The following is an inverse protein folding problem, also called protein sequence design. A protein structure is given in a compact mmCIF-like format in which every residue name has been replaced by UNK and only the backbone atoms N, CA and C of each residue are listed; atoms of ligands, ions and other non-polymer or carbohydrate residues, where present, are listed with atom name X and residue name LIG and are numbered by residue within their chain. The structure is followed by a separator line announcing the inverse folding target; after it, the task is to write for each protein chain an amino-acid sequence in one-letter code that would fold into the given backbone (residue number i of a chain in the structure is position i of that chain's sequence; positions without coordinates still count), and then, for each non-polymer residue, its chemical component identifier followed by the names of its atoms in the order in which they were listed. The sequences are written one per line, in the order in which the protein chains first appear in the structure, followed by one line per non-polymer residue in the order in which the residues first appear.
data_IF_786760563731
#
_entry.id   IF_786760563731
#
_cell.length_a   1.000
_cell.length_b   1.000
_cell.length_c   1.000
_cell.angle_alpha   90.00
_cell.angle_beta   90.00
_cell.angle_gamma   90.00
#
_symmetry.space_group_name_H-M   'P 1'
#
loop_
_entity.id
_entity.type
_entity.pdbx_description
1 polymer ?
#
# COMPACT_ATOMS: atom_id res chain seq x y z
N UNK A 1 17.30 7.09 1.70
CA UNK A 1 17.05 7.14 0.87
C UNK A 1 15.76 6.34 1.28
N UNK A 2 14.73 7.08 0.78
CA UNK A 2 13.18 6.84 1.42
C UNK A 2 12.50 5.54 0.48
N UNK A 3 11.85 4.68 1.22
CA UNK A 3 11.30 3.59 0.41
C UNK A 3 9.38 3.68 0.40
N UNK A 4 8.98 3.65 -0.98
CA UNK A 4 7.99 3.64 -0.86
C UNK A 4 7.38 1.98 -1.49
N UNK A 5 6.59 1.77 -0.54
CA UNK A 5 5.87 0.50 -0.98
C UNK A 5 4.53 0.51 -1.12
N UNK A 6 3.99 0.25 -2.70
CA UNK A 6 2.88 0.59 -2.94
C UNK A 6 2.05 -1.40 -2.89
N UNK A 7 0.67 -1.17 -1.97
CA UNK A 7 0.29 -2.14 -1.63
C UNK A 7 -1.27 -2.37 -3.28
N UNK A 8 -1.34 -2.90 -3.85
CA UNK A 8 -2.05 -2.87 -4.72
C UNK A 8 -3.12 -4.12 -5.29
N UNK A 9 -4.50 -4.33 -5.08
CA UNK A 9 -5.07 -4.95 -5.51
C UNK A 9 -5.33 -5.54 -6.42
N UNK A 10 -4.52 -4.92 -7.71
CA UNK A 10 -4.71 -5.92 -9.37
C UNK A 10 -2.89 -5.22 -9.93
N UNK A 11 -3.09 -6.35 -10.71
CA UNK A 11 -1.88 -5.53 -11.67
C UNK A 11 -1.88 -4.78 -12.64
N UNK A 12 -3.12 -4.01 -13.42
CA UNK A 12 -3.20 -3.03 -14.29
C UNK A 12 -3.13 -1.65 -13.38
N UNK A 13 -3.25 -1.57 -11.62
CA UNK A 13 -3.00 -0.42 -11.07
C UNK A 13 -1.41 -0.74 -10.98
N UNK A 14 -0.55 -1.69 -11.11
CA UNK A 14 0.70 -1.57 -11.16
C UNK A 14 1.23 -1.09 -12.41
N UNK A 15 0.96 -1.42 -13.77
CA UNK A 15 1.53 -1.01 -14.65
C UNK A 15 1.41 0.53 -15.30
N UNK A 16 0.02 1.46 -14.89
CA UNK A 16 -0.05 2.67 -14.79
C UNK A 16 0.80 3.11 -14.02
N UNK A 17 1.10 2.71 -12.51
CA UNK A 17 1.98 3.58 -11.54
C UNK A 17 2.92 3.47 -11.76
N UNK A 18 4.09 2.73 -12.19
CA UNK A 18 5.10 2.44 -12.83
C UNK A 18 5.51 3.41 -13.80
N UNK A 19 4.72 4.01 -14.52
CA UNK A 19 4.62 4.65 -15.90
C UNK A 19 4.44 6.35 -14.82
N UNK A 20 3.39 6.16 -14.40
CA UNK A 20 3.16 7.75 -13.36
C UNK A 20 3.93 7.83 -12.20
N UNK A 21 4.30 6.74 -11.70
CA UNK A 21 5.46 7.68 -10.19
C UNK A 21 6.47 7.95 -10.37
N UNK A 22 6.99 7.64 -11.30
CA UNK A 22 8.70 8.22 -11.46
C UNK A 22 8.37 9.48 -12.32
N UNK A 23 7.22 10.09 -12.82
CA UNK A 23 7.26 11.53 -13.00
C UNK A 23 6.91 12.83 -12.10
N UNK A 24 6.39 11.92 -10.99
CA UNK A 24 5.85 12.60 -9.75
C UNK A 24 6.75 12.48 -8.86
N UNK A 25 7.44 11.45 -8.49
CA UNK A 25 8.13 11.03 -7.10
C UNK A 25 9.61 11.93 -7.32
N UNK A 26 10.14 12.47 -6.56
CA UNK A 26 11.64 12.67 -6.16
C UNK A 26 12.37 12.16 -6.48
N UNK A 27 13.71 11.35 -7.30
CA UNK A 27 14.67 10.58 -7.72
C UNK A 27 15.39 9.83 -6.29
N UNK A 28 15.12 10.41 -5.67
CA UNK A 28 15.53 9.50 -4.24
C UNK A 28 14.88 8.58 -3.77
N UNK A 29 13.34 8.40 -3.92
CA UNK A 29 12.60 7.28 -3.57
C UNK A 29 12.92 6.18 -3.86
N UNK A 30 12.86 5.05 -3.54
CA UNK A 30 12.87 3.44 -4.30
C UNK A 30 11.55 3.48 -4.03
N UNK A 31 10.67 2.80 -5.23
CA UNK A 31 8.96 2.49 -5.59
C UNK A 31 9.49 0.73 -5.58
N UNK A 32 8.89 -0.04 -4.31
CA UNK A 32 8.38 -1.33 -4.53
C UNK A 32 6.96 -1.27 -4.97
N UNK A 33 6.43 -2.18 -5.39
CA UNK A 33 4.75 -2.64 -5.64
C UNK A 33 5.08 -4.51 -5.13
N UNK A 34 3.66 -4.49 -4.49
CA UNK A 34 3.34 -5.90 -4.17
C UNK A 34 1.93 -5.55 -4.63
N UNK A 35 1.08 -6.77 -5.42
CA UNK A 35 0.06 -6.72 -6.04
C UNK A 35 -0.74 -8.43 -5.18
N UNK A 36 -1.78 -7.76 -5.08
CA UNK A 36 -2.62 -9.05 -4.13
C UNK A 36 -3.59 -9.24 -5.27
N UNK A 37 -4.19 -10.57 -4.82
CA UNK A 37 -5.11 -11.24 -5.77
C UNK A 37 -6.48 -11.09 -5.12
N UNK A 38 -6.68 -9.36 -5.20
CA UNK A 38 -8.22 -8.70 -4.95
C UNK A 38 -8.20 -8.05 -2.98
N UNK A 39 -9.21 -7.63 -2.94
CA UNK A 39 -9.25 -7.15 -1.83
C UNK A 39 -9.57 -7.72 -0.67
N UNK A 40 -9.77 -8.99 -0.45
CA UNK A 40 -9.96 -10.47 0.48
C UNK A 40 -8.76 -10.53 0.74
N UNK A 41 -7.65 -11.01 -0.51
CA UNK A 41 -6.50 -11.38 -0.03
C UNK A 41 -5.20 -9.93 0.27
N UNK A 42 -5.58 -8.77 0.04
CA UNK A 42 -4.80 -7.76 0.16
C UNK A 42 -5.07 -7.38 1.62
N UNK A 43 -6.50 -7.51 2.17
CA UNK A 43 -6.83 -7.92 3.55
C UNK A 43 -5.97 -8.52 4.75
N UNK A 44 -6.07 -9.87 4.09
CA UNK A 44 -5.30 -10.46 5.42
C UNK A 44 -4.16 -10.33 5.17
N UNK A 45 -3.68 -10.60 4.18
CA UNK A 45 -1.63 -10.32 4.16
C UNK A 45 -1.35 -9.11 4.52
N UNK A 46 -1.73 -7.99 4.30
CA UNK A 46 -1.57 -6.32 4.69
C UNK A 46 -0.49 -6.62 5.94
N UNK A 47 -1.68 -6.98 7.13
CA UNK A 47 -0.69 -6.74 8.56
C UNK A 47 0.29 -7.64 8.75
N UNK A 48 0.57 -8.53 8.19
CA UNK A 48 1.12 -9.51 8.18
C UNK A 48 2.96 -9.08 7.97
N UNK A 49 2.41 -8.41 5.97
CA UNK A 49 3.62 -7.37 5.68
C UNK A 49 4.40 -6.87 6.25
N UNK A 50 3.01 -5.97 7.15
CA UNK A 50 3.40 -4.43 7.75
C UNK A 50 4.35 -4.71 8.62
N UNK A 51 3.87 -5.73 9.93
CA UNK A 51 4.28 -6.14 11.02
C UNK A 51 5.63 -6.82 10.83
N UNK A 52 5.47 -7.46 9.76
CA UNK A 52 7.48 -7.94 9.19
C UNK A 52 8.26 -7.30 8.37
N UNK A 53 7.85 -5.71 8.36
CA UNK A 53 8.71 -4.58 7.69
C UNK A 53 9.64 -3.99 8.57
N UNK A 54 10.84 -4.53 8.60
CA UNK A 54 11.68 -3.79 9.17
C UNK A 54 12.52 -2.73 8.56
N UNK A 55 12.27 -2.61 7.40
CA UNK A 55 13.17 -1.52 6.12
C UNK A 55 13.05 0.02 7.02
N UNK A 56 13.96 0.87 7.59
CA UNK A 56 13.26 2.34 8.35
C UNK A 56 13.04 3.21 6.72
N UNK A 57 12.94 4.22 6.94
CA UNK A 57 12.22 5.26 6.18
C UNK A 57 11.10 4.55 5.27
N UNK A 58 10.62 3.83 5.56
CA UNK A 58 9.70 2.92 4.43
C UNK A 58 8.02 3.86 4.97
N UNK A 59 7.57 4.39 3.49
CA UNK A 59 6.15 4.93 3.41
C UNK A 59 5.57 3.36 2.81
N UNK A 60 4.40 3.53 3.07
CA UNK A 60 3.32 2.40 2.58
C UNK A 60 1.96 3.29 2.15
N UNK A 61 1.80 2.67 1.09
CA UNK A 61 1.02 3.38 0.25
C UNK A 61 -0.01 2.29 -0.10
N UNK A 62 -1.34 2.17 0.30
CA UNK A 62 -2.08 1.22 0.00
C UNK A 62 -2.75 1.73 -1.34
N UNK A 63 -3.28 0.93 -2.11
CA UNK A 63 -4.12 1.38 -3.05
C UNK A 63 -5.15 0.42 -3.26
N UNK A 64 -6.58 1.08 -3.38
CA UNK A 64 -7.46 0.08 -3.29
C UNK A 64 -8.65 0.40 -4.10
N UNK A 65 -9.51 -0.24 -4.53
CA UNK A 65 -11.03 0.00 -5.35
C UNK A 65 -12.27 0.58 -4.75
N UNK A 66 -12.75 1.32 -4.65
CA UNK A 66 -14.39 1.82 -3.90
C UNK A 66 -14.98 0.90 -4.23
N UNK A 67 -15.00 -0.16 -3.88
CA UNK A 67 -15.84 -1.32 -4.54
C UNK A 67 -17.01 -1.05 -3.01
N UNK A 68 -18.64 -0.26 -3.54
CA UNK A 68 -19.56 -0.14 -2.53
C UNK A 68 -19.77 -0.07 -1.21
N UNK A 69 -18.29 0.04 -0.59
CA UNK A 69 -18.23 -0.27 0.98
C UNK A 69 -17.30 1.18 1.67
N UNK A 70 -18.12 1.98 2.36
CA UNK A 70 -17.92 3.08 3.20
C UNK A 70 -15.98 3.02 3.54
N UNK A 71 -15.02 3.49 2.94
CA UNK A 71 -14.16 3.60 3.04
C UNK A 71 -13.52 4.44 4.06
N UNK A 72 -14.34 5.27 4.73
CA UNK A 72 -14.15 5.92 6.32
C UNK A 72 -14.22 4.89 7.65
N UNK A 73 -14.79 3.58 7.24
CA UNK A 73 -15.33 2.75 7.89
C UNK A 73 -13.86 1.13 8.24
N UNK A 74 -13.09 1.39 6.89
CA UNK A 74 -12.23 0.60 6.63
C UNK A 74 -11.20 1.22 7.08
N UNK A 75 -11.02 2.64 7.14
CA UNK A 75 -9.54 3.43 7.12
C UNK A 75 -9.51 3.52 8.82
N UNK A 76 -10.61 3.79 9.40
CA UNK A 76 -10.73 3.92 10.98
C UNK A 76 -10.46 2.50 11.63
N UNK A 77 -10.80 1.14 11.06
CA UNK A 77 -10.81 0.35 11.46
C UNK A 77 -9.46 -0.11 11.23
N UNK A 78 -8.45 -0.17 10.12
CA UNK A 78 -7.49 -0.38 9.94
C UNK A 78 -6.14 0.92 11.28
N UNK A 79 -6.86 2.01 11.39
CA UNK A 79 -5.47 2.81 11.87
C UNK A 79 -6.14 2.32 13.74
N UNK A 80 -7.36 2.13 14.25
CA UNK A 80 -7.59 1.18 15.52
C UNK A 80 -6.64 -0.15 15.79
N UNK A 81 -6.40 -0.10 14.57
CA UNK A 81 -5.59 -2.12 14.78
C UNK A 81 -4.21 -1.97 15.12
N UNK A 82 -3.63 -0.25 15.07
CA UNK A 82 -2.24 0.08 14.93
C UNK A 82 -1.93 0.82 16.60
N UNK A 83 -1.63 0.40 17.74
CA UNK A 83 -0.72 1.25 18.64
C UNK A 83 -0.10 1.32 17.83
N UNK A 84 -0.28 2.74 17.82
CA UNK A 84 1.23 3.73 17.46
C UNK A 84 2.23 3.54 18.08
N UNK A 85 3.56 2.85 18.28
CA UNK A 85 4.66 2.87 19.38
C UNK A 85 6.01 3.15 18.33
#
# INVERSE_FOLDING_TARGET
MRNLVVFLEEQSAKEMLRKLLPRILPGNIAVRYIVFEGKQDLEKQLIGKLRGWLIPETSFLVLRDQDVGDCLKTNYEFSRREPLR
#
